data_IF_751825854940
#
_entry.id   IF_751825854940
#
_cell.length_a   1.000
_cell.length_b   1.000
_cell.length_c   1.000
_cell.angle_alpha   90.00
_cell.angle_beta   90.00
_cell.angle_gamma   90.00
#
_symmetry.space_group_name_H-M   'P 1'
#
loop_
_entity.id
_entity.type
_entity.pdbx_description
1 polymer ?
#
# COMPACT_ATOMS: atom_id res chain seq x y z
N UNK A 1 33.18 28.89 4.92
CA UNK A 1 32.43 28.81 4.33
C UNK A 1 32.40 27.26 4.13
N UNK A 2 31.70 26.77 4.61
CA UNK A 2 32.21 24.99 3.70
C UNK A 2 30.67 24.38 3.10
N UNK A 3 31.03 24.43 1.76
CA UNK A 3 30.19 23.71 0.89
C UNK A 3 29.83 22.35 0.96
N UNK A 4 28.51 21.77 1.27
CA UNK A 4 28.12 20.49 1.31
C UNK A 4 27.67 20.66 -0.27
N UNK A 5 27.99 19.53 -0.95
CA UNK A 5 27.79 19.44 -2.35
C UNK A 5 27.69 17.71 -2.18
N UNK A 6 26.71 16.93 -2.54
CA UNK A 6 26.37 15.54 -2.54
C UNK A 6 24.86 15.25 -2.85
N UNK A 7 24.32 15.61 -3.83
CA UNK A 7 22.84 15.02 -3.72
C UNK A 7 23.31 13.67 -4.82
N UNK A 8 23.49 12.25 -4.01
CA UNK A 8 23.20 11.02 -4.25
C UNK A 8 21.82 10.47 -4.80
N UNK A 9 22.16 10.50 -6.65
CA UNK A 9 21.06 10.41 -7.55
C UNK A 9 21.16 9.06 -8.11
N UNK A 10 20.30 7.49 -7.14
CA UNK A 10 20.13 6.49 -7.09
C UNK A 10 19.08 6.15 -8.40
N UNK A 11 19.65 5.31 -9.18
CA UNK A 11 19.43 4.51 -10.60
C UNK A 11 18.00 4.09 -10.61
N UNK A 12 16.94 4.56 -11.56
CA UNK A 12 15.54 4.24 -11.94
C UNK A 12 15.42 3.00 -12.25
N UNK A 13 15.10 1.89 -11.43
CA UNK A 13 15.08 0.34 -12.11
C UNK A 13 14.05 0.59 -12.90
N UNK A 14 14.02 0.48 -14.25
CA UNK A 14 13.27 0.31 -15.15
C UNK A 14 11.77 -1.07 -14.73
N UNK A 15 10.83 -0.72 -14.95
CA UNK A 15 9.58 -1.20 -15.26
C UNK A 15 10.13 -2.03 -16.80
N UNK A 16 9.76 -3.54 -17.21
CA UNK A 16 9.76 -4.10 -18.00
C UNK A 16 8.10 -3.67 -18.92
N UNK A 17 7.95 -3.86 -20.02
CA UNK A 17 6.90 -3.19 -21.04
C UNK A 17 6.00 -4.71 -20.69
N UNK A 18 4.47 -4.30 -20.54
CA UNK A 18 3.69 -5.42 -20.64
C UNK A 18 3.52 -5.56 -22.32
N UNK A 19 3.48 -6.62 -22.58
CA UNK A 19 3.13 -6.92 -24.53
C UNK A 19 1.80 -6.90 -24.30
N UNK A 20 0.92 -6.18 -25.30
CA UNK A 20 -0.41 -5.39 -25.28
C UNK A 20 -0.37 -5.91 -27.13
N UNK A 21 -0.63 -7.49 -26.90
CA UNK A 21 -1.21 -8.01 -28.27
C UNK A 21 -2.85 -8.43 -27.47
N UNK A 22 -3.47 -8.19 -28.76
CA UNK A 22 -4.80 -9.14 -29.12
C UNK A 22 -6.15 -8.66 -27.80
N UNK A 23 -6.61 -7.48 -28.36
CA UNK A 23 -8.16 -8.09 -27.88
C UNK A 23 -9.01 -6.84 -29.29
N UNK A 24 -9.54 -7.69 -30.51
CA UNK A 24 -9.97 -7.16 -31.29
C UNK A 24 -11.24 -6.73 -30.95
N UNK A 25 -12.12 -5.74 -31.05
CA UNK A 25 -13.72 -5.39 -31.08
C UNK A 25 -13.91 -4.71 -32.06
N UNK A 26 -14.90 -4.74 -33.27
CA UNK A 26 -15.07 -3.91 -34.29
C UNK A 26 -16.07 -3.27 -34.21
N UNK A 27 -16.59 -1.79 -34.50
CA UNK A 27 -17.57 -1.13 -34.91
C UNK A 27 -17.65 -0.11 -34.28
N UNK A 28 -17.16 1.32 -35.41
CA UNK A 28 -18.25 2.63 -35.61
C UNK A 28 -17.22 2.66 -37.17
N UNK A 29 -18.68 3.41 -37.74
CA UNK A 29 -18.60 3.45 -39.38
C UNK A 29 -17.99 4.78 -39.47
N UNK A 30 -17.37 4.31 -40.88
CA UNK A 30 -16.67 5.74 -41.87
C UNK A 30 -17.72 6.57 -42.36
N UNK A 31 -17.49 7.92 -42.13
CA UNK A 31 -18.19 8.68 -42.82
C UNK A 31 -16.90 9.71 -43.01
N UNK A 32 -16.81 9.43 -44.74
CA UNK A 32 -15.97 10.31 -45.33
C UNK A 32 -16.57 11.11 -46.29
N UNK A 33 -16.62 12.38 -46.39
CA UNK A 33 -17.28 13.11 -47.38
C UNK A 33 -16.29 14.61 -47.51
N UNK A 34 -15.67 14.63 -48.44
CA UNK A 34 -14.32 15.45 -49.11
C UNK A 34 -15.22 15.32 -50.43
N UNK A 35 -15.91 17.04 -50.43
CA UNK A 35 -16.17 17.73 -51.33
C UNK A 35 -15.42 18.67 -51.27
N UNK A 36 -14.58 19.15 -52.76
CA UNK A 36 -14.20 20.77 -52.77
C UNK A 36 -15.12 20.93 -53.89
N UNK A 37 -15.20 22.55 -53.77
CA UNK A 37 -15.24 23.41 -55.43
C UNK A 37 -15.02 24.78 -54.41
N UNK A 38 -14.35 25.36 -55.41
CA UNK A 38 -14.48 26.98 -55.82
C UNK A 38 -13.36 28.00 -55.17
N UNK A 39 -12.03 28.55 -55.83
CA UNK A 39 -11.28 29.38 -55.20
C UNK A 39 -12.04 30.70 -56.15
N UNK A 40 -12.60 31.78 -54.95
CA UNK A 40 -12.99 33.10 -55.62
C UNK A 40 -12.27 34.18 -54.54
N UNK A 41 -11.36 34.81 -55.05
CA UNK A 41 -11.18 36.36 -54.89
C UNK A 41 -10.59 37.25 -53.04
N UNK A 42 -10.21 37.76 -52.63
CA UNK A 42 -9.41 38.20 -51.54
C UNK A 42 -10.47 38.93 -50.41
N UNK A 43 -10.85 38.19 -50.13
CA UNK A 43 -11.63 38.47 -48.65
C UNK A 43 -10.74 38.61 -47.74
N UNK A 44 -10.60 39.94 -47.20
CA UNK A 44 -9.71 40.39 -45.93
C UNK A 44 -10.52 39.98 -44.72
N UNK A 45 -9.90 38.79 -44.60
CA UNK A 45 -9.59 37.99 -43.23
C UNK A 45 -9.62 38.99 -41.93
N UNK A 46 -10.97 39.57 -41.54
CA UNK A 46 -10.87 39.67 -39.78
C UNK A 46 -11.17 38.89 -39.24
N UNK A 47 -10.57 37.58 -39.06
CA UNK A 47 -11.21 36.35 -38.88
C UNK A 47 -10.07 35.73 -37.93
N UNK A 48 -8.50 36.09 -38.06
CA UNK A 48 -7.39 36.31 -37.74
C UNK A 48 -7.35 36.27 -36.16
N UNK A 49 -7.80 37.60 -35.55
CA UNK A 49 -7.83 37.93 -34.28
C UNK A 49 -8.32 36.83 -33.40
N UNK A 50 -9.59 36.03 -33.54
CA UNK A 50 -10.51 35.80 -32.92
C UNK A 50 -9.90 34.02 -32.77
N UNK A 51 -8.80 33.62 -33.16
CA UNK A 51 -8.35 32.34 -33.59
C UNK A 51 -7.26 31.86 -32.72
N UNK A 52 -6.28 33.30 -32.43
CA UNK A 52 -5.18 32.74 -31.25
C UNK A 52 -5.84 32.96 -29.66
N UNK A 53 -6.79 33.44 -29.53
CA UNK A 53 -7.17 33.01 -27.82
C UNK A 53 -8.01 32.42 -27.35
N UNK A 54 -8.85 31.18 -28.59
CA UNK A 54 -8.92 30.10 -28.54
C UNK A 54 -8.41 29.12 -28.22
N UNK A 55 -7.29 29.37 -29.44
CA UNK A 55 -6.06 28.27 -29.43
C UNK A 55 -5.59 28.36 -27.50
N UNK A 56 -4.98 29.79 -27.46
CA UNK A 56 -4.26 30.12 -26.23
C UNK A 56 -4.79 29.71 -24.98
N UNK A 57 -6.15 29.83 -25.14
CA UNK A 57 -7.42 29.10 -23.48
C UNK A 57 -7.32 27.32 -23.90
N UNK A 58 -7.12 26.83 -24.83
CA UNK A 58 -7.29 25.51 -25.28
C UNK A 58 -6.12 24.81 -24.62
N UNK A 59 -4.98 25.58 -25.11
CA UNK A 59 -3.44 25.45 -24.32
C UNK A 59 -3.55 25.27 -23.14
N UNK A 60 -3.96 26.40 -22.56
CA UNK A 60 -3.61 26.45 -20.91
C UNK A 60 -4.63 25.28 -20.17
N UNK A 61 -6.07 25.03 -21.13
CA UNK A 61 -6.87 24.12 -20.35
C UNK A 61 -5.83 22.48 -20.58
N UNK A 62 -5.59 22.16 -21.72
CA UNK A 62 -4.59 21.08 -21.67
C UNK A 62 -2.76 21.17 -20.71
N UNK A 63 -2.63 22.50 -20.74
CA UNK A 63 -1.76 22.18 -19.41
C UNK A 63 -1.89 22.41 -18.20
N UNK A 64 -2.77 23.06 -17.75
CA UNK A 64 -3.40 22.31 -16.82
C UNK A 64 -3.40 21.28 -16.09
N UNK A 65 -4.49 20.24 -17.13
CA UNK A 65 -4.89 18.94 -17.19
C UNK A 65 -3.59 18.04 -17.22
N UNK A 66 -2.55 18.72 -17.68
CA UNK A 66 -1.74 17.37 -17.54
C UNK A 66 -0.60 17.82 -16.52
N UNK A 67 -0.19 19.20 -15.42
CA UNK A 67 0.19 19.51 -14.65
C UNK A 67 -1.08 18.70 -13.30
N UNK A 68 -1.95 18.68 -13.25
CA UNK A 68 -3.17 17.78 -12.10
C UNK A 68 -2.60 16.27 -12.44
N UNK A 69 -2.13 15.95 -14.13
CA UNK A 69 -2.03 14.64 -13.82
C UNK A 69 -0.51 13.94 -13.08
N UNK A 70 0.15 14.60 -13.80
CA UNK A 70 1.31 15.02 -13.19
C UNK A 70 1.52 15.03 -11.52
N UNK A 71 0.84 15.88 -11.00
CA UNK A 71 0.86 15.73 -9.64
C UNK A 71 0.52 14.51 -8.55
N UNK A 72 -1.10 14.35 -9.33
CA UNK A 72 -1.69 12.75 -8.88
C UNK A 72 -0.60 11.86 -8.92
N UNK A 73 0.17 11.47 -10.08
CA UNK A 73 1.00 10.39 -10.60
C UNK A 73 2.37 10.47 -9.48
N UNK A 74 2.76 11.54 -9.21
CA UNK A 74 3.76 11.90 -8.36
C UNK A 74 3.22 11.57 -6.54
N UNK A 75 2.14 12.51 -6.48
CA UNK A 75 1.59 11.75 -5.17
C UNK A 75 1.22 10.23 -4.84
N UNK A 76 0.96 9.58 -5.86
CA UNK A 76 0.59 8.11 -5.53
C UNK A 76 2.11 7.58 -5.38
N UNK A 77 3.15 8.04 -6.48
CA UNK A 77 4.15 7.19 -6.44
C UNK A 77 5.22 7.13 -5.02
N UNK A 78 4.82 8.59 -4.23
CA UNK A 78 5.76 9.14 -2.90
C UNK A 78 4.61 8.45 -2.02
N UNK A 79 2.95 8.20 -2.16
CA UNK A 79 2.42 7.12 -1.66
C UNK A 79 3.06 5.90 -1.03
N UNK A 80 3.40 5.09 -2.25
CA UNK A 80 3.42 3.96 -2.40
C UNK A 80 5.33 3.49 -1.69
N UNK A 81 6.15 4.67 -2.20
CA UNK A 81 7.37 4.65 -1.07
C UNK A 81 7.22 4.70 0.00
N UNK A 82 6.50 5.48 0.53
CA UNK A 82 6.20 5.53 2.14
C UNK A 82 5.66 4.37 2.50
N UNK A 83 4.67 3.86 2.16
CA UNK A 83 4.12 2.64 2.65
C UNK A 83 4.90 1.97 2.26
N UNK A 84 6.07 1.41 1.60
CA UNK A 84 6.72 0.45 1.52
C UNK A 84 7.61 0.49 2.55
N UNK A 85 8.62 1.58 2.91
CA UNK A 85 8.67 2.43 3.79
C UNK A 85 8.70 2.00 5.33
N UNK A 86 7.20 2.47 5.58
CA UNK A 86 6.85 1.54 6.70
C UNK A 86 6.42 0.15 6.68
N UNK A 87 6.10 -0.41 5.46
CA UNK A 87 6.47 -2.02 5.79
C UNK A 87 7.18 -2.53 6.11
N UNK A 88 8.42 -1.90 5.70
CA UNK A 88 9.92 -2.77 5.74
C UNK A 88 10.19 -2.15 7.26
N UNK A 89 10.07 -1.14 8.02
CA UNK A 89 10.57 -0.70 9.13
C UNK A 89 9.57 -1.50 10.13
N UNK A 90 8.34 -1.67 9.97
CA UNK A 90 6.82 -1.94 10.91
C UNK A 90 6.46 -2.94 10.34
N UNK A 91 7.21 -4.04 10.04
CA UNK A 91 7.02 -5.20 9.32
C UNK A 91 6.48 -5.82 10.05
N UNK A 92 6.48 -7.53 9.86
CA UNK A 92 6.55 -8.81 10.84
C UNK A 92 8.08 -8.74 11.78
N UNK A 93 8.68 -8.01 12.13
CA UNK A 93 9.85 -7.92 12.87
C UNK A 93 9.85 -8.72 13.99
N UNK A 94 8.93 -9.68 14.72
CA UNK A 94 8.86 -10.35 15.63
C UNK A 94 9.60 -11.44 15.22
N UNK A 95 10.88 -11.73 15.47
CA UNK A 95 12.02 -12.56 15.43
C UNK A 95 12.17 -13.07 16.62
N UNK A 96 11.45 -13.25 17.53
CA UNK A 96 11.16 -14.07 19.27
C UNK A 96 10.95 -15.39 18.22
N UNK A 97 12.43 -16.37 18.71
CA UNK A 97 11.94 -17.79 18.56
C UNK A 97 11.99 -18.14 20.10
N UNK A 98 10.91 -19.30 19.77
CA UNK A 98 10.41 -20.28 21.15
C UNK A 98 10.89 -21.51 21.25
N UNK A 99 11.41 -22.11 22.19
CA UNK A 99 11.69 -23.54 21.71
C UNK A 99 10.09 -24.02 22.24
N UNK A 100 10.45 -25.52 21.30
CA UNK A 100 8.88 -26.58 21.69
C UNK A 100 9.68 -27.01 23.63
N UNK A 101 8.55 -26.56 24.49
CA UNK A 101 8.45 -27.32 25.56
C UNK A 101 9.16 -25.71 26.93
N UNK A 102 9.15 -24.77 25.79
CA UNK A 102 9.17 -23.52 26.68
C UNK A 102 8.05 -22.69 26.86
N UNK A 103 8.01 -22.29 28.51
CA UNK A 103 6.99 -21.09 28.88
C UNK A 103 6.97 -20.11 28.37
N UNK A 104 5.65 -19.55 28.04
CA UNK A 104 5.86 -18.60 27.05
C UNK A 104 4.36 -17.34 27.58
N UNK A 105 4.39 -16.63 27.74
CA UNK A 105 3.48 -15.72 27.93
C UNK A 105 2.18 -15.11 27.01
N UNK A 106 0.78 -15.35 27.09
CA UNK A 106 0.39 -14.92 25.86
C UNK A 106 -0.55 -13.53 26.04
N UNK A 107 -0.18 -13.15 25.08
CA UNK A 107 -1.02 -11.24 24.79
C UNK A 107 -2.41 -11.15 25.09
N UNK A 108 -2.97 -10.40 25.55
CA UNK A 108 -4.30 -10.69 25.95
C UNK A 108 -5.49 -9.55 24.31
N UNK A 109 -4.45 -8.56 23.80
CA UNK A 109 -4.93 -7.61 23.03
C UNK A 109 -6.44 -8.49 21.91
N UNK A 110 -6.62 -8.60 21.57
CA UNK A 110 -7.61 -8.93 20.41
C UNK A 110 -7.79 -10.71 21.14
N UNK A 111 -8.24 -10.97 22.09
CA UNK A 111 -8.48 -12.27 22.78
C UNK A 111 -10.04 -12.35 22.20
N UNK A 112 -10.83 -13.51 22.34
CA UNK A 112 -12.41 -13.06 22.72
C UNK A 112 -12.02 -13.12 24.59
N UNK A 113 -13.33 -12.18 24.68
CA UNK A 113 -13.58 -11.95 25.96
C UNK A 113 -13.85 -13.25 26.51
N UNK A 114 -14.46 -14.23 26.24
CA UNK A 114 -14.49 -15.13 27.22
C UNK A 114 -13.35 -16.03 27.90
N UNK A 115 -12.08 -16.19 26.66
CA UNK A 115 -10.84 -16.61 26.93
C UNK A 115 -10.31 -15.80 28.33
N UNK A 116 -10.50 -14.42 28.50
CA UNK A 116 -10.08 -13.26 29.52
C UNK A 116 -10.92 -13.31 30.37
N UNK A 117 -11.88 -13.80 30.45
CA UNK A 117 -13.10 -12.97 31.86
C UNK A 117 -12.10 -13.48 33.06
N UNK A 118 -11.87 -14.76 33.22
CA UNK A 118 -11.56 -15.16 34.74
C UNK A 118 -10.41 -14.10 35.12
N UNK A 119 -9.87 -12.85 34.05
CA UNK A 119 -8.37 -12.38 34.42
C UNK A 119 -9.09 -10.49 34.81
N UNK A 120 -10.62 -10.76 34.49
CA UNK A 120 -11.37 -9.78 35.00
C UNK A 120 -12.17 -8.86 33.74
N UNK A 121 -12.90 -7.68 33.68
CA UNK A 121 -12.80 -6.79 32.49
C UNK A 121 -11.99 -6.54 31.68
N UNK A 122 -12.23 -6.25 30.69
CA UNK A 122 -10.94 -5.84 29.28
C UNK A 122 -9.81 -4.77 29.68
N UNK A 123 -10.43 -3.86 30.52
CA UNK A 123 -9.80 -2.66 31.09
C UNK A 123 -8.81 -2.89 32.05
N UNK A 124 -9.18 -4.36 33.00
CA UNK A 124 -8.27 -4.63 34.34
C UNK A 124 -7.61 -5.81 34.00
N UNK A 125 -8.00 -6.49 32.87
CA UNK A 125 -7.30 -7.79 32.29
C UNK A 125 -5.37 -7.22 32.67
N UNK A 126 -4.83 -8.26 32.98
CA UNK A 126 -3.43 -8.25 32.68
C UNK A 126 -2.76 -7.78 31.25
N UNK A 127 -2.04 -7.40 30.56
CA UNK A 127 -1.39 -7.41 29.14
C UNK A 127 -1.01 -8.39 28.74
N UNK A 128 -0.63 -9.18 29.85
CA UNK A 128 -0.12 -10.98 29.13
C UNK A 128 -0.77 -11.69 30.55
N UNK A 129 -1.18 -13.13 30.16
CA UNK A 129 -1.54 -14.08 30.72
C UNK A 129 -0.74 -15.33 30.35
N UNK A 130 -0.77 -15.82 31.82
CA UNK A 130 -0.51 -17.43 31.82
C UNK A 130 0.79 -18.02 31.16
N UNK A 131 1.91 -18.51 31.78
CA UNK A 131 2.93 -19.13 31.11
C UNK A 131 2.65 -20.82 30.87
N UNK A 132 1.78 -20.30 29.27
CA UNK A 132 2.04 -21.41 28.49
C UNK A 132 2.93 -22.52 27.58
N UNK A 133 2.69 -23.74 27.71
CA UNK A 133 3.96 -24.15 27.44
C UNK A 133 3.73 -24.73 25.53
N UNK A 134 5.22 -24.37 24.94
CA UNK A 134 4.74 -24.46 23.71
C UNK A 134 4.70 -26.16 22.92
N UNK A 135 3.77 -26.12 22.48
CA UNK A 135 3.35 -27.55 21.84
C UNK A 135 4.16 -27.70 20.87
N UNK A 136 4.47 -26.90 19.78
CA UNK A 136 4.88 -27.21 18.03
C UNK A 136 5.24 -25.39 17.87
N UNK A 137 6.05 -25.59 16.70
CA UNK A 137 5.96 -24.40 15.46
C UNK A 137 5.73 -24.32 14.55
N UNK A 138 5.05 -23.48 13.68
CA UNK A 138 4.31 -23.45 12.18
C UNK A 138 4.78 -22.37 11.78
N UNK A 139 5.79 -22.43 11.42
CA UNK A 139 6.67 -20.95 10.95
C UNK A 139 6.55 -19.92 12.17
N UNK A 140 6.47 -19.26 11.79
CA UNK A 140 5.97 -17.75 12.50
C UNK A 140 4.96 -17.66 13.61
N UNK A 141 4.27 -19.04 13.74
CA UNK A 141 3.24 -19.26 14.35
C UNK A 141 3.39 -20.75 15.60
N UNK A 142 3.09 -20.36 16.78
CA UNK A 142 3.48 -21.78 17.47
C UNK A 142 2.00 -22.10 17.95
N UNK A 143 1.81 -23.28 18.31
CA UNK A 143 0.82 -24.24 18.95
C UNK A 143 1.45 -24.17 20.23
N UNK A 144 0.12 -23.44 21.55
CA UNK A 144 0.15 -23.51 22.77
C UNK A 144 -0.59 -24.48 23.63
N UNK A 145 -0.17 -25.06 24.73
CA UNK A 145 -1.13 -25.90 25.56
C UNK A 145 -2.02 -25.12 26.50
N UNK A 146 -3.46 -24.54 25.85
CA UNK A 146 -3.98 -23.87 26.49
C UNK A 146 -5.02 -24.72 27.21
N UNK A 147 -5.51 -24.66 28.44
CA UNK A 147 -6.85 -24.95 28.74
C UNK A 147 -8.10 -24.90 27.91
N UNK A 148 -8.84 -26.10 27.88
CA UNK A 148 -10.08 -26.60 26.63
C UNK A 148 -10.88 -25.42 27.35
N UNK A 149 -10.80 -25.20 28.50
CA UNK A 149 -11.86 -24.35 29.76
C UNK A 149 -11.79 -22.99 28.68
N UNK A 150 -10.56 -22.44 28.27
CA UNK A 150 -10.51 -21.39 27.81
C UNK A 150 -11.40 -20.84 26.45
N UNK A 151 -11.87 -21.74 25.61
CA UNK A 151 -11.77 -21.80 24.60
C UNK A 151 -12.00 -20.92 23.33
N UNK A 152 -10.25 -21.23 23.70
CA UNK A 152 -9.22 -20.18 22.58
C UNK A 152 -8.88 -21.38 21.28
N UNK A 153 -8.65 -20.24 20.19
CA UNK A 153 -7.74 -21.32 19.36
C UNK A 153 -6.03 -21.64 19.89
N UNK A 154 -5.59 -22.82 19.81
CA UNK A 154 -4.13 -22.90 20.43
C UNK A 154 -3.10 -22.06 19.94
N UNK A 155 -3.54 -22.24 18.66
CA UNK A 155 -2.03 -21.35 17.39
C UNK A 155 -2.10 -20.44 17.02
N UNK A 156 -0.86 -19.62 17.86
CA UNK A 156 -0.67 -18.07 17.56
C UNK A 156 0.37 -17.72 17.06
N UNK A 157 0.39 -16.35 16.75
CA UNK A 157 1.37 -15.73 15.89
C UNK A 157 2.81 -15.06 16.98
N UNK A 158 3.72 -15.52 16.67
CA UNK A 158 4.88 -15.04 17.40
C UNK A 158 5.01 -14.32 18.64
N UNK A 159 4.47 -12.70 17.54
CA UNK A 159 4.17 -11.47 17.97
C UNK A 159 3.21 -11.01 18.93
N UNK A 160 2.66 -12.11 19.41
CA UNK A 160 1.63 -12.63 20.43
C UNK A 160 2.24 -12.79 21.64
N UNK A 161 3.20 -13.80 21.62
CA UNK A 161 3.78 -14.12 22.47
C UNK A 161 5.29 -13.52 23.10
N UNK A 162 5.34 -14.00 24.58
CA UNK A 162 6.18 -12.97 25.17
C UNK A 162 7.45 -14.05 26.03
N UNK A 163 8.53 -14.47 26.16
CA UNK A 163 9.07 -15.42 26.74
C UNK A 163 8.61 -15.02 28.15
N UNK A 164 8.37 -16.20 28.90
CA UNK A 164 8.18 -16.15 30.43
C UNK A 164 9.90 -16.43 31.38
N UNK A 165 10.30 -15.24 31.94
CA UNK A 165 11.38 -15.12 32.82
C UNK A 165 10.71 -15.54 34.35
N UNK A 166 11.52 -16.90 34.99
CA UNK A 166 11.14 -17.04 36.21
C UNK A 166 11.75 -16.37 36.64
N UNK A 167 11.79 -15.27 37.85
CA UNK A 167 12.61 -14.92 38.65
C UNK A 167 12.43 -15.59 39.68
N UNK A 168 13.58 -16.36 39.92
CA UNK A 168 14.16 -17.31 40.99
C UNK A 168 14.38 -16.81 42.46
#
# INVERSE_FOLDING_TARGET
MTNISDVSTRARTARRPVNKSTVSTPGVDTLNNNEQHTQVGPVVNKDAELNNGFSSKAMDFVQRRQAVIRFVQDAIAASVDRQKLNADNNGRGNSNEFKVGSLVLLATQNLAKHGVSDFGGSKLAPRFIGPFTVLAKHGNAYTLDIPSSMRLHPTFYVGRLQQYAQHV
#
